data_IF_296180470041
#
_entry.id   IF_296180470041
#
_cell.length_a   1.000
_cell.length_b   1.000
_cell.length_c   1.000
_cell.angle_alpha   90.00
_cell.angle_beta   90.00
_cell.angle_gamma   90.00
#
_symmetry.space_group_name_H-M   'P 1'
#
loop_
_entity.id
_entity.type
_entity.pdbx_description
1 polymer ?
#
# COMPACT_ATOMS: atom_id res chain seq x y z
N UNK A 1 -5.57 9.38 -59.30
CA UNK A 1 -6.41 9.49 -58.17
C UNK A 1 -7.10 8.47 -57.52
N UNK A 2 -7.36 7.33 -58.60
CA UNK A 2 -7.46 5.67 -57.95
C UNK A 2 -6.74 5.01 -56.87
N UNK A 3 -5.90 5.38 -57.44
CA UNK A 3 -4.54 4.53 -56.45
C UNK A 3 -4.18 5.06 -55.11
N UNK A 4 -4.74 6.18 -55.06
CA UNK A 4 -4.37 6.81 -53.82
C UNK A 4 -5.69 6.74 -52.77
N UNK A 5 -6.39 6.73 -53.11
CA UNK A 5 -8.00 6.13 -52.47
C UNK A 5 -7.84 4.51 -51.69
N UNK A 6 -7.25 4.09 -52.82
CA UNK A 6 -7.03 2.48 -52.58
C UNK A 6 -6.06 2.26 -51.35
N UNK A 7 -4.75 3.28 -51.47
CA UNK A 7 -3.91 2.93 -50.62
C UNK A 7 -4.10 3.92 -49.31
N UNK A 8 -4.71 4.72 -49.24
CA UNK A 8 -5.36 5.37 -47.85
C UNK A 8 -6.45 4.70 -46.96
N UNK A 9 -7.23 3.82 -47.53
CA UNK A 9 -8.52 3.09 -47.73
C UNK A 9 -7.66 1.35 -46.57
N UNK A 10 -6.72 0.92 -47.22
CA UNK A 10 -5.84 0.11 -47.03
C UNK A 10 -5.33 0.21 -45.91
N UNK A 11 -4.80 1.49 -45.54
CA UNK A 11 -3.66 1.82 -44.52
C UNK A 11 -4.87 1.93 -43.43
N UNK A 12 -6.21 2.44 -43.32
CA UNK A 12 -7.06 2.83 -42.31
C UNK A 12 -7.29 1.47 -41.88
N UNK A 13 -7.79 0.60 -42.73
CA UNK A 13 -8.25 -0.67 -42.31
C UNK A 13 -7.60 -1.85 -41.80
N UNK A 14 -5.50 -1.31 -41.87
CA UNK A 14 -4.79 -2.13 -41.28
C UNK A 14 -4.57 -1.85 -39.87
N UNK A 15 -4.73 -0.14 -39.93
CA UNK A 15 -4.65 0.22 -38.76
C UNK A 15 -5.76 0.18 -37.72
N UNK A 16 -7.29 0.07 -38.51
CA UNK A 16 -8.18 -0.66 -37.11
C UNK A 16 -8.14 -2.39 -36.84
N UNK A 17 -7.36 -3.03 -37.21
CA UNK A 17 -7.24 -4.17 -37.26
C UNK A 17 -6.10 -4.25 -36.30
N UNK A 18 -5.22 -3.71 -36.39
CA UNK A 18 -4.31 -3.34 -35.17
C UNK A 18 -4.37 -2.78 -33.89
N UNK A 19 -5.74 -1.94 -34.03
CA UNK A 19 -6.75 -1.83 -32.66
C UNK A 19 -7.46 -3.15 -31.94
N UNK A 20 -7.43 -3.90 -32.63
CA UNK A 20 -8.35 -4.83 -32.19
C UNK A 20 -7.62 -5.92 -31.46
N UNK A 21 -6.30 -6.22 -32.31
CA UNK A 21 -5.81 -7.44 -31.21
C UNK A 21 -4.37 -6.34 -30.18
N UNK A 22 -5.30 -5.44 -30.00
CA UNK A 22 -4.17 -4.85 -28.24
C UNK A 22 -5.08 -5.06 -27.06
N UNK A 23 -5.76 -5.93 -27.30
CA UNK A 23 -6.22 -7.00 -25.88
C UNK A 23 -5.43 -7.46 -25.27
N UNK A 24 -4.66 -7.14 -24.41
CA UNK A 24 -3.47 -8.07 -23.84
C UNK A 24 -4.04 -8.43 -22.81
N UNK A 25 -4.80 -9.93 -22.36
CA UNK A 25 -4.63 -10.45 -21.26
C UNK A 25 -4.09 -10.37 -19.99
N UNK A 26 -3.42 -9.23 -19.31
CA UNK A 26 -3.12 -10.01 -17.92
C UNK A 26 -3.68 -11.06 -17.60
N UNK A 27 -2.94 -12.27 -17.23
CA UNK A 27 -2.82 -13.28 -16.33
C UNK A 27 -2.77 -12.69 -14.84
N UNK A 28 -3.74 -12.93 -14.56
CA UNK A 28 -4.16 -12.95 -12.79
C UNK A 28 -3.14 -14.07 -12.50
N UNK A 29 -2.62 -13.77 -11.43
CA UNK A 29 -2.05 -14.92 -10.80
C UNK A 29 -2.67 -14.77 -9.52
N UNK A 30 -3.11 -15.65 -8.99
CA UNK A 30 -3.72 -15.05 -7.39
C UNK A 30 -2.73 -15.91 -6.29
N UNK A 31 -2.84 -15.23 -5.56
CA UNK A 31 -2.08 -14.94 -4.04
C UNK A 31 -2.31 -17.00 -3.52
N UNK A 32 -1.09 -17.18 -3.55
CA UNK A 32 -1.01 -18.40 -3.31
C UNK A 32 -1.70 -19.29 -2.09
N UNK A 33 -2.35 -19.46 -2.37
CA UNK A 33 -3.28 -20.09 -1.03
C UNK A 33 -2.74 -20.96 0.22
N UNK A 34 -2.89 -20.59 1.32
CA UNK A 34 -2.45 -21.05 2.58
C UNK A 34 -3.59 -23.12 2.29
N UNK A 35 -2.66 -24.16 2.59
CA UNK A 35 -3.30 -25.22 2.90
C UNK A 35 -4.22 -25.78 3.78
N UNK A 36 -3.68 -24.85 5.56
CA UNK A 36 -4.09 -24.83 6.61
C UNK A 36 -4.37 -23.61 7.02
N UNK A 37 -5.37 -23.53 8.18
CA UNK A 37 -5.58 -21.84 8.70
C UNK A 37 -5.05 -22.56 10.08
N UNK A 38 -3.39 -21.72 10.40
CA UNK A 38 -2.77 -22.13 11.55
C UNK A 38 -3.06 -21.01 12.62
N UNK A 39 -4.37 -21.28 13.75
CA UNK A 39 -4.51 -19.70 14.41
C UNK A 39 -3.94 -19.39 15.20
N UNK A 40 -2.75 -20.35 15.32
CA UNK A 40 -1.38 -19.66 16.61
C UNK A 40 -0.28 -19.01 15.08
N UNK A 41 -0.70 -19.00 14.23
CA UNK A 41 0.54 -18.22 13.07
C UNK A 41 0.15 -16.94 12.88
N UNK A 42 0.44 -15.97 12.90
CA UNK A 42 0.15 -14.73 12.25
C UNK A 42 -0.34 -13.74 13.29
N UNK A 43 -1.14 -12.72 12.71
CA UNK A 43 -1.37 -11.66 13.61
C UNK A 43 -3.49 -12.39 14.16
N UNK A 44 -3.33 -12.06 15.17
CA UNK A 44 -4.72 -12.14 15.52
C UNK A 44 -4.98 -11.54 16.55
N UNK A 45 -6.53 -11.14 16.19
CA UNK A 45 -6.65 -9.85 17.39
C UNK A 45 -7.21 -10.49 18.65
N UNK A 46 -7.19 -11.54 18.93
CA UNK A 46 -8.00 -12.36 20.51
C UNK A 46 -6.28 -12.52 20.94
N UNK A 47 -5.40 -12.64 20.42
CA UNK A 47 -4.08 -13.04 21.27
C UNK A 47 -3.33 -11.99 21.27
N UNK A 48 -3.73 -10.87 20.55
CA UNK A 48 -2.96 -9.62 21.22
C UNK A 48 -3.72 -8.91 21.87
N UNK A 49 -5.07 -9.19 22.32
CA UNK A 49 -6.12 -8.94 23.56
C UNK A 49 -5.22 -9.76 24.33
N UNK A 50 -5.64 -11.41 24.36
CA UNK A 50 -5.23 -11.97 25.51
C UNK A 50 -3.67 -11.26 26.33
N UNK A 51 -2.62 -11.03 25.05
CA UNK A 51 -1.53 -9.90 25.68
C UNK A 51 -1.86 -9.15 26.65
N UNK A 52 -2.39 -8.17 25.55
CA UNK A 52 -2.79 -6.88 26.38
C UNK A 52 -3.43 -6.78 27.62
N UNK A 53 -4.02 -7.22 27.75
CA UNK A 53 -4.55 -7.28 29.17
C UNK A 53 -4.00 -8.15 30.25
N UNK A 54 -2.52 -8.79 30.17
CA UNK A 54 -1.88 -9.21 30.85
C UNK A 54 -0.96 -7.76 31.37
N UNK A 55 -1.16 -6.83 30.56
CA UNK A 55 -0.39 -5.55 31.36
C UNK A 55 -1.60 -4.45 31.66
N UNK A 56 -0.94 -3.45 32.62
CA UNK A 56 -1.72 -2.91 33.21
C UNK A 56 -2.21 -1.76 32.43
N UNK A 57 -1.86 -1.85 31.22
CA UNK A 57 -2.45 -0.49 30.09
C UNK A 57 -2.77 -0.96 28.93
N UNK A 58 -3.42 -0.82 27.51
CA UNK A 58 -3.80 -1.21 26.66
C UNK A 58 -4.01 -0.12 25.62
N UNK A 59 -2.63 0.03 24.92
CA UNK A 59 -2.45 1.42 23.94
C UNK A 59 -2.86 0.69 22.74
N UNK A 60 -4.18 1.60 22.18
CA UNK A 60 -4.67 1.54 20.38
C UNK A 60 -4.21 2.22 19.81
N UNK A 61 -3.75 2.69 18.90
CA UNK A 61 -3.62 4.07 18.05
C UNK A 61 -4.67 3.56 16.90
N UNK A 62 -5.10 4.46 16.36
CA UNK A 62 -6.18 4.98 15.43
C UNK A 62 -5.58 6.07 14.56
N UNK A 63 -5.36 5.68 12.93
CA UNK A 63 -5.14 6.41 11.85
C UNK A 63 -6.01 7.01 11.33
N UNK A 64 -6.43 7.89 11.27
CA UNK A 64 -7.42 8.90 10.46
C UNK A 64 -7.17 8.66 8.48
N UNK A 65 -8.30 8.57 7.75
CA UNK A 65 -7.90 8.91 6.46
C UNK A 65 -7.54 10.00 6.13
N UNK A 66 -6.44 10.62 4.81
CA UNK A 66 -6.42 11.92 4.31
C UNK A 66 -5.48 11.98 3.42
N UNK A 67 -4.93 10.32 2.97
CA UNK A 67 -3.68 10.17 2.11
C UNK A 67 -2.55 10.44 2.87
N UNK A 68 -0.96 10.98 2.20
CA UNK A 68 -0.17 11.19 2.65
C UNK A 68 0.14 12.33 3.45
N UNK A 69 -0.88 13.14 3.78
CA UNK A 69 -0.59 14.19 4.61
C UNK A 69 -1.05 13.38 6.62
N UNK A 70 -2.34 12.51 6.08
CA UNK A 70 -3.21 11.66 7.54
C UNK A 70 -1.52 10.93 8.18
N UNK A 71 -1.15 10.30 6.69
CA UNK A 71 0.09 9.07 7.22
C UNK A 71 1.03 9.89 7.87
N UNK A 72 1.51 11.43 7.53
CA UNK A 72 2.63 11.97 8.11
C UNK A 72 2.28 12.56 9.07
N UNK A 73 1.31 12.52 9.48
CA UNK A 73 0.82 13.38 10.92
C UNK A 73 0.94 12.09 12.46
N UNK A 74 0.56 11.16 11.38
CA UNK A 74 0.21 9.88 12.41
C UNK A 74 1.94 9.10 12.00
N UNK A 75 2.42 9.55 11.86
CA UNK A 75 4.53 9.20 12.20
C UNK A 75 4.60 10.14 12.88
N UNK A 76 4.27 11.46 12.65
CA UNK A 76 4.94 11.99 13.74
C UNK A 76 4.63 11.84 14.68
N UNK A 77 3.38 11.88 14.92
CA UNK A 77 3.00 10.95 16.56
C UNK A 77 3.61 9.67 16.95
N UNK A 78 3.85 8.85 16.43
CA UNK A 78 4.36 7.82 16.39
C UNK A 78 6.28 8.18 16.48
N UNK A 79 6.72 9.05 16.32
CA UNK A 79 8.01 9.73 16.33
C UNK A 79 8.26 10.34 17.54
N UNK A 80 7.08 11.29 17.84
CA UNK A 80 7.15 11.41 19.47
C UNK A 80 6.70 10.38 20.78
N UNK A 81 5.99 8.90 20.30
CA UNK A 81 6.26 8.34 21.39
C UNK A 81 7.27 6.96 21.51
N UNK A 82 8.35 7.59 20.43
CA UNK A 82 9.37 7.21 20.84
C UNK A 82 10.18 7.97 21.65
N UNK A 83 10.03 8.71 22.46
CA UNK A 83 10.47 9.58 23.23
C UNK A 83 9.66 9.80 24.36
N UNK A 84 8.07 9.49 24.64
CA UNK A 84 7.69 9.32 25.22
C UNK A 84 7.63 8.07 26.02
N UNK A 85 7.48 8.30 27.19
CA UNK A 85 7.47 6.69 28.14
C UNK A 85 6.21 6.91 29.17
N UNK A 86 5.46 5.74 29.60
CA UNK A 86 4.24 5.36 29.99
C UNK A 86 4.50 5.31 31.85
N UNK A 87 5.76 4.91 32.32
CA UNK A 87 6.09 5.32 33.82
C UNK A 87 7.26 5.81 33.53
N UNK A 88 7.50 6.78 34.09
CA UNK A 88 9.60 7.69 34.16
C UNK A 88 10.14 6.53 35.30
N UNK A 89 9.83 5.93 35.25
CA UNK A 89 10.56 4.95 36.64
C UNK A 89 11.16 3.59 36.61
N UNK A 90 10.77 3.27 35.22
CA UNK A 90 10.91 2.21 34.40
C UNK A 90 12.22 2.32 32.94
N UNK A 91 13.25 2.05 33.39
CA UNK A 91 14.40 2.09 31.98
C UNK A 91 13.69 1.40 30.53
N UNK A 92 13.39 2.15 29.68
CA UNK A 92 13.22 1.49 28.31
C UNK A 92 11.84 1.55 27.76
N UNK A 93 10.85 1.57 28.37
CA UNK A 93 9.46 1.44 28.09
C UNK A 93 9.24 2.41 27.57
N UNK A 94 9.37 3.02 26.12
CA UNK A 94 8.78 3.98 25.25
C UNK A 94 7.04 3.73 24.94
N UNK A 95 6.00 4.62 24.35
CA UNK A 95 4.79 4.51 24.58
C UNK A 95 4.80 3.46 23.11
N UNK A 96 5.87 4.09 22.07
CA UNK A 96 6.03 3.36 21.16
C UNK A 96 5.94 2.03 20.96
N UNK A 97 6.96 0.80 22.28
CA UNK A 97 7.07 -0.38 22.27
C UNK A 97 5.38 -0.96 22.89
N UNK A 98 5.07 0.05 23.32
CA UNK A 98 3.80 -0.21 23.99
C UNK A 98 2.49 -0.78 23.10
N UNK A 99 2.31 0.16 22.18
CA UNK A 99 1.17 -0.02 21.21
C UNK A 99 0.98 -1.46 21.24
N UNK A 100 -0.41 -2.01 21.20
CA UNK A 100 -0.80 -2.69 21.35
C UNK A 100 -1.70 -3.37 19.49
N UNK A 101 -2.44 -2.32 19.79
CA UNK A 101 -3.27 -2.62 18.54
C UNK A 101 -3.10 -0.91 17.18
N UNK A 102 -2.77 -1.67 16.07
CA UNK A 102 -2.96 -0.40 15.20
C UNK A 102 -4.24 -0.62 14.46
N UNK A 103 -4.62 0.54 13.83
CA UNK A 103 -5.87 0.74 13.00
C UNK A 103 -5.58 1.95 12.44
N UNK A 104 -6.10 1.55 11.13
CA UNK A 104 -5.65 2.73 10.12
C UNK A 104 -7.15 2.23 9.16
N UNK A 105 -7.31 4.11 8.20
CA UNK A 105 -8.48 4.05 7.55
C UNK A 105 -7.45 4.78 6.09
N UNK A 106 -7.77 4.31 5.04
CA UNK A 106 -6.78 5.24 3.33
C UNK A 106 -5.33 5.44 3.82
N UNK A 107 -5.12 6.57 3.67
CA UNK A 107 -3.69 6.92 4.13
C UNK A 107 -3.29 6.29 5.00
N UNK A 108 -4.09 6.56 6.22
CA UNK A 108 -3.60 6.14 7.76
C UNK A 108 -3.59 4.35 7.49
N UNK A 109 -3.80 3.79 6.87
CA UNK A 109 -4.23 2.32 6.65
C UNK A 109 -2.12 1.99 6.64
N UNK A 110 -1.78 2.80 5.43
CA UNK A 110 -0.55 2.78 4.65
C UNK A 110 -0.09 2.27 6.38
N UNK A 111 0.41 3.79 6.65
CA UNK A 111 1.23 3.95 8.16
C UNK A 111 0.73 2.83 8.98
N UNK A 112 -0.35 2.32 9.70
CA UNK A 112 -0.40 1.07 10.50
C UNK A 112 0.03 -0.44 9.67
N UNK A 113 0.17 -0.51 8.26
CA UNK A 113 0.69 -1.79 7.66
C UNK A 113 2.09 -1.39 8.17
N UNK A 114 2.38 -0.54 7.93
CA UNK A 114 4.13 0.10 7.99
C UNK A 114 4.86 -0.36 9.32
N UNK A 115 4.24 0.21 10.04
CA UNK A 115 3.90 -0.01 12.00
C UNK A 115 3.84 -1.56 12.19
N UNK A 116 3.16 -2.32 11.35
CA UNK A 116 2.63 -3.87 11.97
C UNK A 116 4.15 -4.50 11.36
N UNK A 117 4.72 -4.02 10.28
CA UNK A 117 5.72 -5.15 9.58
C UNK A 117 6.96 -4.77 10.40
N UNK A 118 7.15 -3.05 10.86
CA UNK A 118 8.60 -2.73 11.03
C UNK A 118 9.12 -2.54 12.72
N UNK A 119 7.51 -2.59 13.25
CA UNK A 119 7.03 -2.23 14.64
C UNK A 119 8.49 -1.13 15.18
N UNK A 120 9.13 -0.93 16.09
CA UNK A 120 9.99 0.40 16.40
C UNK A 120 10.90 0.80 15.32
N UNK A 121 11.70 0.22 14.14
CA UNK A 121 11.89 0.19 13.45
C UNK A 121 11.63 1.25 12.17
N UNK A 122 10.09 1.32 12.28
CA UNK A 122 9.38 2.28 11.24
C UNK A 122 9.62 3.38 11.29
N UNK A 123 10.43 4.09 12.55
CA UNK A 123 10.55 5.92 12.19
C UNK A 123 11.56 6.08 11.43
N UNK A 124 12.92 5.76 11.14
CA UNK A 124 13.90 5.53 9.89
C UNK A 124 13.17 4.98 8.54
N UNK A 125 12.48 3.82 8.80
CA UNK A 125 12.12 3.46 7.40
C UNK A 125 11.29 3.97 6.99
N UNK A 126 9.79 4.45 7.40
CA UNK A 126 8.72 4.98 6.59
C UNK A 126 9.18 6.06 6.37
N UNK A 127 9.72 7.27 6.61
CA UNK A 127 10.56 8.32 6.00
C UNK A 127 10.94 8.28 4.84
N UNK A 128 12.11 7.10 4.78
CA UNK A 128 12.78 6.89 3.69
C UNK A 128 12.23 6.27 2.53
N UNK A 129 11.26 5.60 3.01
CA UNK A 129 10.65 4.68 1.54
C UNK A 129 9.11 5.32 1.35
N UNK A 130 8.37 5.97 2.30
CA UNK A 130 7.30 6.58 2.09
C UNK A 130 7.07 7.96 1.99
N UNK A 131 7.16 9.07 2.54
CA UNK A 131 7.35 10.20 2.91
C UNK A 131 8.35 11.02 2.31
N UNK A 132 9.58 10.76 1.87
CA UNK A 132 10.54 11.56 0.91
C UNK A 132 10.15 10.98 -0.24
N UNK A 133 9.40 9.93 -0.82
CA UNK A 133 8.87 9.95 -2.23
C UNK A 133 7.87 10.66 -2.53
N UNK A 134 7.26 11.45 -3.37
CA UNK A 134 6.51 11.79 -4.21
C UNK A 134 5.36 10.75 -4.64
N UNK A 135 5.00 10.22 -3.81
CA UNK A 135 4.01 8.62 -4.49
C UNK A 135 3.15 9.41 -4.90
N UNK A 136 2.59 10.44 -5.00
CA UNK A 136 1.33 10.87 -5.82
C UNK A 136 1.89 11.00 -6.96
N UNK A 137 2.88 11.65 -7.33
CA UNK A 137 3.71 12.07 -8.70
C UNK A 137 3.80 10.40 -9.17
N UNK A 138 4.23 9.77 -8.69
CA UNK A 138 4.67 8.55 -9.05
C UNK A 138 3.20 7.68 -9.48
N UNK A 139 2.86 7.53 -9.07
CA UNK A 139 1.70 6.92 -9.36
C UNK A 139 0.58 7.36 -10.49
N UNK A 140 0.60 8.74 -10.52
CA UNK A 140 0.08 9.88 -11.68
C UNK A 140 0.84 9.70 -13.02
N UNK A 141 2.17 9.53 -13.07
CA UNK A 141 3.09 9.27 -14.25
C UNK A 141 2.89 7.39 -14.44
N UNK A 142 2.74 6.76 -13.16
CA UNK A 142 2.66 5.50 -13.73
C UNK A 142 0.99 5.26 -14.85
N UNK A 143 -0.17 5.93 -14.20
CA UNK A 143 -1.72 5.68 -14.99
C UNK A 143 -1.22 6.29 -16.44
N UNK A 144 -0.57 7.26 -16.46
CA UNK A 144 -0.55 8.21 -17.80
C UNK A 144 0.86 7.32 -18.33
N UNK A 145 1.16 6.49 -18.40
CA UNK A 145 2.32 5.88 -18.88
C UNK A 145 2.16 5.11 -20.26
N UNK A 146 2.38 4.81 -21.33
CA UNK A 146 2.17 4.13 -22.36
C UNK A 146 1.94 2.78 -22.02
N UNK A 147 3.03 2.62 -21.28
CA UNK A 147 3.55 1.11 -21.09
C UNK A 147 1.98 0.19 -20.64
N UNK A 148 1.58 1.48 -19.57
CA UNK A 148 0.01 1.07 -18.66
C UNK A 148 -0.91 1.41 -19.04
N UNK A 149 -1.35 1.93 -20.29
CA UNK A 149 -2.82 1.87 -20.91
C UNK A 149 -2.89 0.69 -21.16
N UNK A 150 -2.52 -0.74 -21.90
CA UNK A 150 -3.27 -1.70 -22.48
C UNK A 150 -3.62 -2.77 -20.86
N UNK A 151 -2.81 -1.93 -19.89
CA UNK A 151 -3.21 -2.93 -18.45
C UNK A 151 -4.78 -2.68 -18.18
N UNK A 152 -4.11 -0.78 -18.39
CA UNK A 152 -5.65 -0.39 -17.05
C UNK A 152 -7.28 -0.50 -17.72
N UNK A 153 -6.86 -1.23 -19.53
CA UNK A 153 -7.83 -1.32 -20.16
C UNK A 153 -8.14 -2.64 -20.60
N UNK A 154 -7.52 -3.57 -19.33
CA UNK A 154 -7.70 -5.18 -18.92
C UNK A 154 -8.86 -5.12 -17.73
N UNK A 155 -9.77 -5.93 -18.10
CA UNK A 155 -10.25 -6.20 -16.83
C UNK A 155 -9.77 -6.84 -15.81
N UNK A 156 -8.94 -7.28 -15.93
CA UNK A 156 -7.90 -8.11 -14.37
C UNK A 156 -7.30 -7.07 -13.75
N UNK A 157 -7.12 -6.08 -14.53
CA UNK A 157 -5.71 -4.92 -13.53
C UNK A 157 -6.57 -3.69 -13.88
N UNK A 158 -6.55 -3.16 -12.15
CA UNK A 158 -7.27 -1.74 -11.86
C UNK A 158 -6.28 -0.84 -10.85
N UNK A 159 -7.01 -0.08 -10.57
CA UNK A 159 -6.05 0.82 -9.64
C UNK A 159 -5.77 0.75 -8.71
N UNK A 160 -6.50 -0.79 -8.04
CA UNK A 160 -5.39 -1.35 -6.66
C UNK A 160 -4.46 -2.15 -7.12
N UNK A 161 -4.50 -2.71 -8.08
CA UNK A 161 -3.06 -3.48 -8.14
C UNK A 161 -2.12 -2.54 -8.73
N UNK A 162 -2.37 -1.16 -9.87
CA UNK A 162 -1.00 -0.21 -9.42
C UNK A 162 -0.72 0.04 -8.41
N UNK A 163 -1.93 0.67 -7.15
CA UNK A 163 -1.02 0.72 -6.03
C UNK A 163 -0.42 -0.02 -5.35
N UNK A 164 -0.95 -1.63 -5.44
CA UNK A 164 -0.06 -2.69 -4.73
C UNK A 164 1.21 -2.70 -5.43
N UNK A 165 1.48 -2.49 -6.51
CA UNK A 165 2.91 -2.74 -7.46
C UNK A 165 3.72 -1.74 -6.79
N UNK A 166 3.51 -0.43 -6.28
CA UNK A 166 3.83 1.12 -6.19
C UNK A 166 4.26 0.60 -4.65
N UNK A 167 3.32 0.14 -3.97
CA UNK A 167 3.48 -0.22 -2.17
C UNK A 167 4.91 -1.04 -1.81
N UNK A 168 4.75 -2.60 -2.76
CA UNK A 168 5.81 -3.11 -3.46
C UNK A 168 7.33 -2.55 -3.33
N UNK A 169 7.52 -1.55 -4.03
CA UNK A 169 8.51 -0.97 -4.71
C UNK A 169 8.85 0.00 -3.53
N UNK A 170 8.16 0.47 -2.35
CA UNK A 170 8.30 1.19 -1.25
C UNK A 170 9.08 0.62 -0.60
#
# INVERSE_FOLDING_TARGET
>A
MKHLHISFKCTLLAGSLALLTACHSIIYQPTKTIEQIEPEKGYRLENAMQQALQKENLVIVAFSGGGSRAASLGYGVLEQFQHATIRPTEKGDTLLQNIDVVYGVSGGSVLAAYFALEGQDIIPKFNESFLKKNFQKKVINEVFSMSNVPRLTSPQFGRSDLLQEQLNLA
#
